data_IF_102104479038
#
_entry.id   IF_102104479038
#
_cell.length_a   1.000
_cell.length_b   1.000
_cell.length_c   1.000
_cell.angle_alpha   90.00
_cell.angle_beta   90.00
_cell.angle_gamma   90.00
#
_symmetry.space_group_name_H-M   'P 1'
#
loop_
_entity.id
_entity.type
_entity.pdbx_description
1 polymer ?
#
# COMPACT_ATOMS: atom_id res chain seq x y z
N UNK A 1 -2.03 26.13 -32.92
CA UNK A 1 -1.55 27.47 -32.19
C UNK A 1 -0.41 28.17 -32.46
N UNK A 2 -1.15 29.39 -32.67
CA UNK A 2 -0.58 31.16 -32.61
C UNK A 2 1.31 30.58 -32.23
N UNK A 3 1.97 31.73 -32.80
CA UNK A 3 3.59 31.72 -32.74
C UNK A 3 3.88 32.34 -31.61
N UNK A 4 3.16 33.12 -31.50
CA UNK A 4 2.85 33.68 -29.65
C UNK A 4 3.16 32.39 -28.41
N UNK A 5 1.74 31.67 -28.53
CA UNK A 5 1.84 30.92 -27.97
C UNK A 5 3.04 29.78 -28.07
N UNK A 6 3.31 29.15 -29.26
CA UNK A 6 4.66 28.20 -29.74
C UNK A 6 5.92 28.69 -28.76
N UNK A 7 6.34 29.76 -28.70
CA UNK A 7 7.67 30.58 -28.13
C UNK A 7 7.44 30.53 -26.74
N UNK A 8 5.67 31.27 -25.81
CA UNK A 8 5.69 30.63 -24.52
C UNK A 8 5.99 29.16 -24.28
N UNK A 9 5.38 27.78 -24.74
CA UNK A 9 5.95 26.94 -24.64
C UNK A 9 6.91 26.38 -24.55
N UNK A 10 7.88 26.45 -25.68
CA UNK A 10 8.96 26.34 -25.47
C UNK A 10 10.15 26.69 -24.72
N UNK A 11 9.48 28.11 -24.20
CA UNK A 11 10.35 28.74 -22.72
C UNK A 11 10.21 28.21 -22.03
N UNK A 12 8.85 28.16 -21.53
CA UNK A 12 8.35 26.94 -20.42
C UNK A 12 8.60 25.52 -20.29
N UNK A 13 9.06 24.68 -21.16
CA UNK A 13 9.81 23.32 -21.24
C UNK A 13 11.38 23.28 -21.30
N UNK A 14 11.69 24.40 -21.81
CA UNK A 14 13.44 24.69 -21.59
C UNK A 14 13.52 25.01 -20.07
N UNK A 15 12.60 25.39 -19.58
CA UNK A 15 12.79 25.51 -18.02
C UNK A 15 12.50 24.13 -16.95
N UNK A 16 12.26 23.03 -17.52
CA UNK A 16 11.99 22.33 -17.09
C UNK A 16 12.62 20.53 -18.03
N UNK A 17 13.27 21.11 -18.52
CA UNK A 17 14.93 20.39 -19.14
C UNK A 17 15.23 19.13 -18.41
N UNK A 18 14.98 18.86 -16.92
CA UNK A 18 15.19 17.88 -16.43
C UNK A 18 13.90 16.46 -17.08
N UNK A 19 12.53 16.76 -17.47
CA UNK A 19 11.36 16.37 -17.66
C UNK A 19 11.04 16.33 -19.15
N UNK A 20 11.32 17.57 -19.93
CA UNK A 20 11.42 17.86 -21.51
C UNK A 20 12.27 17.76 -21.92
N UNK A 21 12.74 17.07 -23.64
CA UNK A 21 13.55 17.44 -24.36
C UNK A 21 12.77 17.84 -25.28
N UNK A 22 13.21 18.69 -26.27
CA UNK A 22 12.97 19.22 -26.92
C UNK A 22 13.99 18.92 -28.40
N UNK A 23 13.52 18.33 -29.43
CA UNK A 23 14.29 18.04 -30.90
C UNK A 23 13.35 18.57 -31.92
N UNK A 24 14.50 18.52 -32.59
CA UNK A 24 13.99 18.79 -34.31
C UNK A 24 13.83 18.16 -34.98
N UNK A 25 12.65 17.76 -35.79
CA UNK A 25 12.64 16.40 -36.59
C UNK A 25 12.89 17.21 -38.25
N UNK A 26 13.70 17.06 -38.75
CA UNK A 26 13.73 17.58 -39.88
C UNK A 26 12.89 17.50 -41.19
N UNK A 27 12.59 15.97 -40.95
CA UNK A 27 11.62 15.79 -42.21
C UNK A 27 10.31 16.27 -41.77
N UNK A 28 9.67 16.66 -40.76
CA UNK A 28 8.49 17.50 -40.22
C UNK A 28 8.83 19.31 -39.92
N UNK A 29 10.16 19.47 -40.06
CA UNK A 29 10.45 20.97 -40.06
C UNK A 29 9.53 21.79 -39.12
N UNK A 30 9.48 21.05 -38.19
CA UNK A 30 8.67 21.14 -36.39
C UNK A 30 9.49 20.77 -35.47
N UNK A 31 9.58 21.52 -34.35
CA UNK A 31 10.05 21.21 -33.30
C UNK A 31 9.33 20.36 -32.54
N UNK A 32 9.75 19.11 -31.63
CA UNK A 32 8.70 18.28 -31.06
C UNK A 32 9.58 18.43 -29.86
N UNK A 33 8.67 17.81 -28.31
CA UNK A 33 8.55 17.82 -27.61
C UNK A 33 8.86 15.59 -27.06
N UNK A 34 9.46 15.70 -26.21
CA UNK A 34 10.21 14.22 -26.20
C UNK A 34 10.50 14.40 -24.65
N UNK A 35 9.37 13.00 -23.69
CA UNK A 35 10.28 12.78 -22.52
C UNK A 35 11.24 12.41 -22.62
N UNK A 36 11.97 12.51 -21.51
CA UNK A 36 13.88 12.39 -21.63
C UNK A 36 13.54 10.74 -20.60
N UNK A 37 14.41 9.88 -20.93
CA UNK A 37 14.71 8.31 -20.77
C UNK A 37 13.84 7.79 -19.09
N UNK A 38 14.72 8.39 -18.17
CA UNK A 38 13.82 8.71 -16.75
C UNK A 38 12.00 9.24 -16.83
N UNK A 39 12.04 9.83 -17.33
CA UNK A 39 10.37 10.20 -16.97
C UNK A 39 9.83 9.15 -18.13
N UNK A 40 10.38 8.60 -19.24
CA UNK A 40 9.39 7.65 -19.92
C UNK A 40 9.77 6.13 -18.68
N UNK A 41 10.43 6.10 -17.91
CA UNK A 41 10.51 4.88 -17.46
C UNK A 41 9.85 5.17 -16.07
N UNK A 42 9.45 6.21 -15.06
CA UNK A 42 8.54 6.49 -14.49
C UNK A 42 7.40 6.38 -15.25
N UNK A 43 7.28 6.64 -16.37
CA UNK A 43 5.40 6.61 -16.84
C UNK A 43 5.72 4.78 -17.29
N UNK A 44 6.46 4.38 -17.27
CA UNK A 44 6.50 2.92 -17.62
C UNK A 44 6.47 2.08 -16.43
N UNK A 45 7.15 2.67 -15.53
CA UNK A 45 6.85 1.73 -14.32
C UNK A 45 5.41 2.03 -13.95
N UNK A 46 5.10 3.30 -13.65
CA UNK A 46 3.52 3.79 -13.74
C UNK A 46 2.79 2.94 -14.09
N UNK A 47 3.30 2.52 -15.94
CA UNK A 47 1.47 1.86 -16.36
C UNK A 47 1.70 0.11 -16.22
N UNK A 48 2.70 0.18 -15.47
CA UNK A 48 3.58 -1.27 -14.85
C UNK A 48 2.85 -1.96 -13.74
N UNK A 49 2.61 -0.68 -13.09
CA UNK A 49 2.23 -0.22 -11.61
C UNK A 49 0.81 -0.56 -11.74
N UNK A 50 -0.11 0.17 -12.50
CA UNK A 50 -1.32 0.30 -13.37
C UNK A 50 -1.68 -0.58 -13.75
N UNK A 51 -0.99 -2.07 -14.36
CA UNK A 51 -1.71 -3.25 -14.91
C UNK A 51 -0.96 -4.26 -13.96
N UNK A 52 -0.32 -4.23 -12.73
CA UNK A 52 -0.60 -5.18 -11.21
C UNK A 52 -1.66 -5.12 -10.75
N UNK A 53 -1.17 -3.60 -10.57
CA UNK A 53 -2.60 -2.99 -9.95
C UNK A 53 -3.96 -3.55 -10.36
N UNK A 54 -4.41 -3.30 -11.70
CA UNK A 54 -5.47 -3.33 -12.03
C UNK A 54 -6.01 -4.93 -12.12
N UNK A 55 -5.23 -6.02 -12.34
CA UNK A 55 -5.03 -7.32 -11.96
C UNK A 55 -5.33 -7.76 -10.66
N UNK A 56 -4.74 -6.73 -9.55
CA UNK A 56 -4.71 -7.18 -8.17
C UNK A 56 -6.26 -6.28 -7.60
N UNK A 57 -6.42 -5.57 -8.51
CA UNK A 57 -8.19 -4.56 -8.21
C UNK A 57 -9.54 -5.58 -8.60
N UNK A 58 -9.26 -6.16 -9.65
CA UNK A 58 -10.29 -7.03 -10.76
C UNK A 58 -10.32 -7.96 -9.26
N UNK A 59 -9.93 -8.19 -8.24
CA UNK A 59 -10.08 -9.51 -6.95
C UNK A 59 -10.53 -8.30 -5.65
N UNK A 60 -10.28 -7.32 -5.77
CA UNK A 60 -10.26 -6.66 -4.61
C UNK A 60 -11.70 -5.60 -4.65
N UNK A 61 -12.41 -5.78 -5.60
CA UNK A 61 -13.61 -4.83 -5.65
C UNK A 61 -14.81 -5.86 -5.64
N UNK A 62 -14.56 -6.50 -4.57
CA UNK A 62 -15.96 -6.99 -3.53
C UNK A 62 -16.56 -5.91 -2.74
N UNK A 63 -17.97 -5.46 -3.12
CA UNK A 63 -18.53 -4.37 -2.62
C UNK A 63 -18.70 -3.24 -2.30
N UNK A 64 -19.96 -2.50 -2.80
CA UNK A 64 -20.84 -1.30 -2.07
C UNK A 64 -20.44 -0.39 -3.28
N UNK A 65 -21.64 0.92 -3.64
CA UNK A 65 -21.69 2.44 -3.92
C UNK A 65 -20.41 3.06 -3.79
N UNK A 66 -19.73 2.55 -2.94
CA UNK A 66 -18.49 3.37 -2.51
C UNK A 66 -16.94 3.37 -3.15
N UNK A 67 -17.72 2.08 -3.95
CA UNK A 67 -15.72 2.16 -5.18
C UNK A 67 -15.71 3.17 -5.54
N UNK A 68 -16.29 4.26 -6.12
CA UNK A 68 -15.89 5.26 -6.63
C UNK A 68 -15.10 6.39 -5.81
N UNK A 69 -15.42 6.22 -4.20
CA UNK A 69 -15.20 7.07 -3.53
C UNK A 69 -13.51 7.35 -3.14
N UNK A 70 -12.70 6.05 -3.78
CA UNK A 70 -11.35 5.71 -3.67
C UNK A 70 -10.77 5.76 -5.06
N UNK A 71 -12.04 6.30 -6.55
CA UNK A 71 -11.19 6.14 -7.41
C UNK A 71 -10.06 6.62 -7.76
N UNK A 72 -9.73 7.95 -7.14
CA UNK A 72 -8.82 8.89 -7.25
C UNK A 72 -7.22 8.09 -6.82
N UNK A 73 -7.59 7.49 -5.47
CA UNK A 73 -6.72 6.63 -4.91
C UNK A 73 -6.28 5.45 -5.27
N UNK A 74 -7.24 4.65 -5.78
CA UNK A 74 -7.19 3.12 -6.63
C UNK A 74 -6.50 3.14 -8.55
N UNK A 75 -6.91 5.06 -8.73
CA UNK A 75 -6.63 5.34 -10.69
C UNK A 75 -7.63 4.06 -10.96
N UNK A 76 -8.86 4.34 -10.20
CA UNK A 76 -9.72 3.23 -11.51
C UNK A 76 -9.68 3.29 -13.16
N UNK A 77 -9.75 1.88 -14.10
CA UNK A 77 -9.99 3.04 -15.53
C UNK A 77 -10.80 4.09 -15.80
N UNK A 78 -10.41 4.80 -16.68
CA UNK A 78 -11.31 6.13 -16.79
C UNK A 78 -12.89 5.39 -17.21
N UNK A 79 -12.97 4.15 -18.06
CA UNK A 79 -14.19 3.87 -18.74
C UNK A 79 -14.29 2.71 -17.27
N UNK A 80 -14.56 2.65 -15.95
CA UNK A 80 -15.28 2.13 -14.96
C UNK A 80 -16.08 0.81 -15.32
N UNK A 81 -16.96 1.34 -15.98
CA UNK A 81 -18.24 0.95 -16.20
C UNK A 81 -18.18 -0.11 -17.86
N UNK A 82 -17.38 0.36 -18.60
CA UNK A 82 -16.86 -0.79 -19.67
C UNK A 82 -16.03 -1.53 -19.29
N UNK A 83 -15.38 -1.30 -18.36
CA UNK A 83 -13.91 -2.32 -17.38
C UNK A 83 -15.15 -3.30 -16.98
N UNK A 84 -16.31 -3.18 -16.34
CA UNK A 84 -16.93 -4.11 -15.17
C UNK A 84 -17.70 -5.05 -16.36
N UNK A 85 -18.04 -4.40 -17.78
CA UNK A 85 -18.72 -5.08 -18.54
C UNK A 85 -17.95 -6.24 -19.61
N UNK A 86 -16.89 -6.05 -19.32
CA UNK A 86 -15.94 -6.80 -19.90
C UNK A 86 -15.50 -8.07 -19.05
N UNK A 87 -16.00 -8.22 -18.04
CA UNK A 87 -15.55 -9.31 -16.77
C UNK A 87 -16.94 -9.78 -16.39
N UNK A 88 -18.31 -10.39 -16.72
CA UNK A 88 -19.48 -9.88 -16.25
C UNK A 88 -19.41 -11.27 -15.11
N UNK A 89 -18.92 -11.97 -15.59
CA UNK A 89 -18.62 -13.20 -14.64
C UNK A 89 -18.05 -13.02 -12.96
N UNK A 90 -17.42 -12.09 -13.11
CA UNK A 90 -16.49 -11.60 -12.26
C UNK A 90 -17.39 -10.73 -11.50
N UNK A 91 -17.92 -9.65 -12.08
CA UNK A 91 -18.38 -8.73 -11.46
C UNK A 91 -19.94 -8.11 -12.38
N UNK A 92 -20.53 -7.93 -10.97
CA UNK A 92 -22.15 -7.28 -11.52
C UNK A 92 -22.42 -6.48 -10.86
N UNK A 93 -23.34 -5.50 -11.79
CA UNK A 93 -24.08 -4.10 -11.23
C UNK A 93 -24.94 -4.36 -10.62
N UNK A 94 -25.21 -4.33 -8.98
CA UNK A 94 -26.23 -4.35 -7.89
C UNK A 94 -27.03 -3.00 -7.60
N UNK A 95 -28.02 -2.99 -7.05
CA UNK A 95 -28.16 -1.81 -7.18
C UNK A 95 -29.14 -0.57 -7.60
N UNK A 96 -29.08 -0.95 -8.86
CA UNK A 96 -29.57 0.07 -9.87
C UNK A 96 -28.95 0.57 -10.72
N UNK A 97 -27.50 0.70 -10.60
CA UNK A 97 -26.48 0.67 -11.72
C UNK A 97 -25.30 1.72 -10.17
N UNK A 98 -24.89 1.65 -8.83
CA UNK A 98 -24.42 2.01 -8.29
C UNK A 98 -23.41 1.24 -6.98
N UNK A 99 -23.55 -0.40 -7.20
CA UNK A 99 -22.67 -0.77 -6.56
C UNK A 99 -22.19 -1.83 -7.27
N UNK A 100 -21.21 -2.28 -7.36
CA UNK A 100 -20.15 -3.40 -7.67
C UNK A 100 -20.14 -4.71 -6.93
N UNK A 101 -21.00 -5.68 -7.45
CA UNK A 101 -20.83 -7.25 -6.48
C UNK A 101 -19.46 -7.76 -6.77
N UNK A 102 -18.43 -8.55 -6.13
CA UNK A 102 -17.81 -9.80 -7.21
C UNK A 102 -18.78 -10.80 -7.05
N UNK A 103 -18.92 -11.53 -7.72
CA UNK A 103 -19.90 -12.87 -8.36
C UNK A 103 -18.81 -13.43 -7.69
N UNK A 104 -17.67 -13.60 -8.74
CA UNK A 104 -16.83 -14.71 -8.86
C UNK A 104 -14.94 -13.99 -8.85
N UNK A 105 -14.23 -14.86 -8.14
CA UNK A 105 -12.99 -14.69 -8.64
C UNK A 105 -11.85 -15.92 -8.56
N UNK A 106 -10.63 -15.60 -8.85
CA UNK A 106 -9.98 -16.59 -8.45
C UNK A 106 -9.53 -16.14 -7.66
N UNK A 107 -9.47 -18.02 -6.66
CA UNK A 107 -8.89 -17.61 -5.13
C UNK A 107 -6.94 -17.59 -4.93
N UNK A 108 -6.51 -18.06 -6.08
CA UNK A 108 -4.68 -17.57 -6.28
C UNK A 108 -4.68 -16.30 -6.32
N UNK A 109 -5.41 -15.23 -6.41
CA UNK A 109 -5.48 -13.64 -6.48
C UNK A 109 -6.02 -13.43 -5.46
N UNK A 110 -6.23 -13.98 -3.97
CA UNK A 110 -7.04 -13.02 -2.94
C UNK A 110 -5.36 -13.46 -1.74
N UNK A 111 -3.81 -13.42 -2.14
CA UNK A 111 -2.63 -12.90 -1.79
C UNK A 111 -2.77 -11.91 -1.25
N UNK A 112 -2.80 -11.27 -0.13
CA UNK A 112 -2.25 -10.27 0.57
C UNK A 112 -0.76 -9.14 0.24
N UNK A 113 -0.64 -8.05 0.52
CA UNK A 113 0.47 -7.39 -0.04
C UNK A 113 1.66 -7.99 1.40
N UNK A 114 0.83 -8.09 2.54
CA UNK A 114 1.45 -8.47 3.45
C UNK A 114 2.19 -10.69 3.14
N UNK A 115 1.34 -11.20 2.54
CA UNK A 115 1.78 -12.28 2.48
C UNK A 115 2.98 -12.05 1.37
N UNK A 116 2.60 -11.62 0.56
CA UNK A 116 4.02 -11.35 -0.30
C UNK A 116 5.62 -10.47 0.45
N UNK A 117 5.49 -9.56 1.12
CA UNK A 117 6.09 -9.29 1.81
C UNK A 117 7.07 -10.37 3.04
N UNK A 118 6.17 -11.54 3.59
CA UNK A 118 6.68 -12.41 4.41
C UNK A 118 7.40 -13.35 3.36
N UNK A 119 6.97 -13.84 1.96
CA UNK A 119 7.70 -14.62 1.03
C UNK A 119 9.04 -13.86 0.63
N UNK A 120 8.33 -12.75 0.63
CA UNK A 120 10.01 -11.92 -0.35
C UNK A 120 10.83 -11.21 0.83
N UNK A 121 10.94 -12.45 2.11
CA UNK A 121 12.05 -11.92 3.32
C UNK A 121 12.00 -10.55 4.05
N UNK A 122 10.59 -9.87 3.70
CA UNK A 122 10.70 -8.37 4.48
C UNK A 122 10.73 -8.50 5.98
N UNK A 123 9.96 -9.74 6.27
CA UNK A 123 9.75 -9.72 7.92
C UNK A 123 10.33 -10.70 8.50
N UNK A 124 10.97 -10.99 9.95
CA UNK A 124 11.85 -11.72 10.31
C UNK A 124 11.13 -13.07 10.46
N UNK A 125 11.64 -13.98 10.01
CA UNK A 125 11.23 -15.56 10.24
C UNK A 125 10.60 -16.03 11.23
N UNK A 126 11.22 -15.83 12.36
CA UNK A 126 10.70 -15.85 13.79
C UNK A 126 9.22 -15.71 14.04
N UNK A 127 8.51 -14.25 13.47
CA UNK A 127 7.42 -13.72 13.04
C UNK A 127 6.38 -14.41 12.89
N UNK A 128 6.46 -15.43 11.84
CA UNK A 128 5.90 -16.38 11.27
C UNK A 128 5.01 -15.80 9.75
N UNK A 129 3.76 -16.71 9.29
CA UNK A 129 3.33 -16.46 8.08
C UNK A 129 2.15 -14.73 8.34
N UNK A 130 2.38 -14.67 9.65
CA UNK A 130 1.06 -13.44 9.75
C UNK A 130 1.72 -12.26 9.95
N UNK A 131 2.88 -11.77 9.92
CA UNK A 131 3.62 -10.82 10.34
C UNK A 131 3.44 -9.85 9.38
N UNK A 132 3.43 -8.49 10.18
CA UNK A 132 3.71 -7.15 9.02
C UNK A 132 4.74 -6.60 8.99
N UNK A 133 5.08 -6.03 8.04
CA UNK A 133 6.43 -5.30 8.20
C UNK A 133 6.24 -4.44 9.00
N UNK A 134 7.31 -4.25 10.11
CA UNK A 134 7.59 -3.15 10.72
C UNK A 134 8.64 -2.11 10.80
N UNK A 135 8.24 -0.76 11.11
CA UNK A 135 9.38 -0.09 10.77
C UNK A 135 9.41 0.69 12.37
N UNK A 136 10.75 0.90 12.75
CA UNK A 136 11.34 2.12 14.21
C UNK A 136 12.25 2.81 13.32
N UNK A 137 11.78 3.66 14.70
CA UNK A 137 13.03 4.86 14.60
C UNK A 137 14.80 4.23 14.54
N UNK A 138 15.94 4.68 14.16
CA UNK A 138 17.11 4.78 14.12
C UNK A 138 17.60 4.15 15.73
N UNK A 139 16.71 4.63 16.65
CA UNK A 139 17.54 4.59 17.72
C UNK A 139 15.94 4.31 18.68
N UNK A 140 15.36 3.74 18.08
CA UNK A 140 14.44 3.14 18.76
C UNK A 140 14.67 2.05 20.35
N UNK A 141 14.80 2.18 20.80
CA UNK A 141 15.13 1.79 22.35
C UNK A 141 13.92 1.21 22.80
N UNK A 142 13.37 0.17 23.65
CA UNK A 142 12.38 -0.40 24.15
C UNK A 142 12.20 -1.57 24.88
N UNK A 143 11.69 -1.51 26.31
CA UNK A 143 12.20 -3.19 27.31
C UNK A 143 11.45 -3.93 26.96
N UNK A 144 12.23 -5.55 27.41
CA UNK A 144 11.63 -6.58 26.91
C UNK A 144 10.63 -6.58 27.43
N UNK A 145 9.18 -6.11 27.84
CA UNK A 145 8.35 -6.68 27.89
C UNK A 145 7.41 -6.13 26.43
N UNK A 146 7.60 -4.62 25.99
CA UNK A 146 7.10 -4.33 25.12
C UNK A 146 7.51 -5.45 23.72
N UNK A 147 8.98 -6.08 23.45
CA UNK A 147 9.12 -6.83 22.83
C UNK A 147 8.74 -8.16 22.27
N UNK A 148 8.36 -8.78 23.69
CA UNK A 148 7.36 -9.76 23.93
C UNK A 148 5.72 -9.60 23.30
N UNK A 149 5.87 -8.68 23.74
CA UNK A 149 4.24 -8.19 23.39
C UNK A 149 4.11 -7.89 21.93
N UNK A 150 5.27 -7.03 21.46
CA UNK A 150 5.34 -7.10 19.66
C UNK A 150 5.12 -8.54 19.17
N UNK A 151 6.21 -9.26 19.41
CA UNK A 151 6.47 -10.43 18.87
C UNK A 151 5.17 -11.45 19.13
N UNK A 152 4.58 -11.49 20.12
CA UNK A 152 3.12 -11.89 20.31
C UNK A 152 2.11 -11.53 19.45
N UNK A 153 1.79 -10.06 19.09
CA UNK A 153 1.03 -9.67 18.33
C UNK A 153 1.57 -10.22 16.84
N UNK A 154 2.84 -10.02 16.47
CA UNK A 154 3.24 -10.45 14.99
C UNK A 154 3.41 -11.91 14.87
N UNK A 155 2.87 -13.11 15.75
CA UNK A 155 3.12 -14.06 15.64
C UNK A 155 1.38 -14.63 15.86
N UNK A 156 0.23 -13.90 16.07
CA UNK A 156 -1.14 -14.20 16.10
C UNK A 156 -1.42 -14.47 15.56
N UNK A 157 -2.16 -15.74 14.74
CA UNK A 157 -2.97 -16.13 13.51
C UNK A 157 -3.85 -14.99 13.32
N UNK A 158 -4.44 -14.97 11.96
CA UNK A 158 -4.70 -14.17 11.51
C UNK A 158 -6.00 -14.73 10.56
N UNK A 159 -7.19 -14.65 10.25
CA UNK A 159 -7.77 -14.88 8.93
C UNK A 159 -7.17 -14.37 7.71
N UNK A 160 -7.44 -14.61 6.56
CA UNK A 160 -7.54 -13.60 5.70
C UNK A 160 -8.39 -12.03 5.68
N UNK A 161 -8.19 -10.93 5.26
CA UNK A 161 -9.04 -9.87 5.14
C UNK A 161 -10.01 -10.57 3.95
N UNK A 162 -9.41 -11.40 2.72
CA UNK A 162 -10.42 -11.37 1.66
C UNK A 162 -11.30 -12.67 2.59
N UNK A 163 -11.38 -13.20 3.72
CA UNK A 163 -12.17 -14.26 4.00
C UNK A 163 -13.38 -13.81 5.28
N UNK A 164 -14.23 -14.26 4.73
CA UNK A 164 -15.38 -13.61 6.38
C UNK A 164 -14.66 -14.09 7.49
N UNK A 165 -15.18 -13.20 8.45
CA UNK A 165 -14.60 -13.81 9.86
C UNK A 165 -15.34 -14.05 10.64
N UNK A 166 -16.45 -14.51 10.05
CA UNK A 166 -17.73 -15.14 10.76
C UNK A 166 -17.41 -14.47 12.18
N UNK A 167 -17.99 -15.37 13.02
CA UNK A 167 -18.06 -14.88 14.64
C UNK A 167 -16.95 -14.76 15.21
N UNK A 168 -15.48 -15.05 14.62
CA UNK A 168 -14.19 -14.68 14.92
C UNK A 168 -13.93 -13.13 15.14
N UNK A 169 -14.46 -12.02 14.61
CA UNK A 169 -14.49 -10.67 14.17
C UNK A 169 -14.34 -9.68 15.16
N UNK A 170 -14.52 -10.43 16.56
CA UNK A 170 -14.63 -9.40 17.84
C UNK A 170 -13.17 -8.08 17.77
N UNK A 171 -13.87 -7.11 17.73
CA UNK A 171 -13.13 -5.86 17.12
C UNK A 171 -12.12 -6.02 18.65
N UNK A 172 -12.63 -6.36 19.94
CA UNK A 172 -11.99 -6.01 21.05
C UNK A 172 -11.11 -6.67 21.63
N UNK A 173 -10.86 -7.62 20.64
CA UNK A 173 -10.05 -9.03 20.83
C UNK A 173 -8.91 -8.72 19.98
N UNK A 174 -7.26 -9.22 20.58
CA UNK A 174 -6.33 -9.05 19.93
C UNK A 174 -6.31 -9.47 18.59
N UNK A 175 -6.85 -10.57 18.26
CA UNK A 175 -7.22 -11.20 17.21
C UNK A 175 -8.39 -10.54 15.72
N UNK A 176 -9.33 -9.74 16.26
CA UNK A 176 -10.20 -8.80 15.96
C UNK A 176 -9.47 -7.81 15.29
N UNK A 177 -8.61 -7.33 16.37
CA UNK A 177 -7.63 -5.94 16.12
C UNK A 177 -6.63 -6.10 15.07
N UNK A 178 -6.19 -7.28 14.96
CA UNK A 178 -4.82 -7.49 13.99
C UNK A 178 -5.74 -7.83 12.66
N UNK A 179 -7.08 -8.59 12.77
CA UNK A 179 -7.57 -8.48 11.41
C UNK A 179 -7.49 -6.61 10.61
N UNK A 180 -8.22 -6.37 11.45
CA UNK A 180 -8.88 -4.82 10.82
C UNK A 180 -7.49 -4.33 10.95
N UNK A 181 -6.52 -4.13 11.28
CA UNK A 181 -5.23 -3.30 10.89
C UNK A 181 -5.00 -3.94 9.70
N UNK A 182 -4.84 -5.70 9.62
CA UNK A 182 -5.00 -6.46 8.15
C UNK A 182 -5.32 -5.59 7.02
N UNK A 183 -6.81 -5.95 7.06
CA UNK A 183 -8.15 -4.90 6.26
C UNK A 183 -7.22 -4.02 5.93
N UNK A 184 -6.98 -2.95 6.94
CA UNK A 184 -6.54 -1.57 6.67
C UNK A 184 -4.84 -1.51 5.97
N UNK A 185 -4.34 -2.62 6.09
CA UNK A 185 -3.20 -2.79 5.56
C UNK A 185 -3.35 -2.96 3.97
N UNK A 186 -4.48 -3.82 3.95
CA UNK A 186 -4.60 -4.40 2.36
C UNK A 186 -5.19 -3.10 1.75
N UNK A 187 -6.01 -2.68 2.23
CA UNK A 187 -6.55 -1.57 1.47
C UNK A 187 -5.22 -0.33 0.91
N UNK A 188 -4.62 0.08 2.38
CA UNK A 188 -3.81 1.44 1.63
C UNK A 188 -2.79 0.40 0.87
N UNK A 189 -2.52 -0.53 0.85
CA UNK A 189 -1.40 -1.50 -0.31
C UNK A 189 -2.60 -1.56 -1.81
N UNK A 190 -3.64 -1.32 -1.89
CA UNK A 190 -3.94 -1.02 -3.12
C UNK A 190 -4.05 0.07 -3.87
N UNK A 191 -3.93 1.14 -2.94
CA UNK A 191 -3.47 2.53 -3.18
C UNK A 191 -2.43 3.04 -4.15
N UNK A 192 -1.81 3.57 -4.71
CA UNK A 192 -1.06 4.15 -5.84
C UNK A 192 0.08 4.91 -4.97
N UNK A 193 -0.22 5.55 -3.94
CA UNK A 193 0.39 6.66 -3.00
C UNK A 193 0.70 5.77 -1.52
N UNK A 194 0.16 4.77 -1.58
CA UNK A 194 -0.15 3.73 -0.04
C UNK A 194 -0.36 4.53 0.95
N UNK A 195 -1.75 5.26 0.64
CA UNK A 195 -2.33 6.13 1.84
C UNK A 195 -3.82 6.91 0.81
N UNK A 196 -4.53 7.11 2.28
CA UNK A 196 -5.91 7.33 1.92
C UNK A 196 -6.43 8.03 3.05
N UNK A 197 -7.27 8.96 2.67
CA UNK A 197 -7.88 10.23 3.51
C UNK A 197 -8.94 8.77 4.56
N UNK A 198 -9.13 8.88 5.53
CA UNK A 198 -9.72 8.22 6.44
C UNK A 198 -11.30 8.29 6.57
N UNK A 199 -11.89 9.64 5.84
CA UNK A 199 -13.13 9.94 5.89
C UNK A 199 -13.35 9.24 4.42
N UNK A 200 -13.27 8.63 3.57
CA UNK A 200 -13.54 7.58 2.84
C UNK A 200 -13.33 5.98 2.94
N UNK A 201 -12.89 5.71 4.17
CA UNK A 201 -13.16 4.67 4.58
C UNK A 201 -14.27 4.45 5.48
N UNK A 202 -14.92 5.64 5.73
CA UNK A 202 -16.63 5.17 6.27
C UNK A 202 -17.49 5.10 5.62
N UNK A 203 -16.83 5.09 4.12
CA UNK A 203 -17.67 5.01 2.98
C UNK A 203 -17.78 3.34 2.56
N UNK A 204 -17.39 2.90 3.65
CA UNK A 204 -17.03 1.13 3.65
C UNK A 204 -16.99 0.26 4.93
N UNK A 205 -17.91 1.58 5.96
CA UNK A 205 -17.84 0.56 7.42
C UNK A 205 -18.64 -0.74 7.27
N UNK A 206 -20.04 -0.83 7.08
CA UNK A 206 -20.87 -1.95 6.68
C UNK A 206 -20.07 -3.32 6.14
N UNK A 207 -19.44 -2.70 5.03
CA UNK A 207 -19.02 -4.23 3.98
C UNK A 207 -17.49 -4.54 4.22
N UNK A 208 -17.00 -3.51 4.83
CA UNK A 208 -15.14 -4.11 5.42
C UNK A 208 -15.31 -4.13 7.21
N UNK A 209 -16.32 -4.29 7.93
CA UNK A 209 -17.22 -3.93 9.30
C UNK A 209 -15.25 -3.38 9.77
N UNK A 210 -15.96 -1.68 9.85
CA UNK A 210 -14.89 -0.98 10.33
C UNK A 210 -15.64 -0.54 11.21
N UNK A 211 -14.22 -0.43 12.64
CA UNK A 211 -14.64 0.26 13.75
C UNK A 211 -15.13 1.92 13.67
N UNK A 212 -15.91 2.96 14.57
CA UNK A 212 -16.02 4.23 14.35
C UNK A 212 -14.60 4.90 14.74
N UNK A 213 -13.94 4.35 15.61
CA UNK A 213 -13.03 4.27 16.32
C UNK A 213 -11.14 4.07 15.11
N UNK A 214 -11.39 3.78 13.68
CA UNK A 214 -10.19 3.59 13.27
C UNK A 214 -8.88 4.37 13.22
N UNK A 215 -9.32 5.80 13.11
CA UNK A 215 -8.62 6.62 13.30
C UNK A 215 -7.57 6.71 14.66
N UNK A 216 -7.83 5.81 15.71
CA UNK A 216 -7.51 5.53 16.99
C UNK A 216 -6.59 4.30 16.70
N UNK A 217 -7.30 3.04 15.76
CA UNK A 217 -6.86 1.81 15.53
C UNK A 217 -5.35 2.19 15.32
N UNK A 218 -5.54 3.09 14.09
CA UNK A 218 -4.19 3.58 13.59
C UNK A 218 -3.37 3.74 14.00
N UNK A 219 -3.54 4.72 15.00
CA UNK A 219 -3.20 5.68 15.99
C UNK A 219 -2.31 4.88 16.95
N UNK A 220 -2.67 3.89 17.41
CA UNK A 220 -2.01 3.20 18.35
C UNK A 220 -0.88 1.83 17.88
N UNK A 221 -1.38 1.81 16.58
CA UNK A 221 -0.02 0.93 15.68
C UNK A 221 1.11 1.65 14.77
N UNK A 222 2.06 2.99 15.62
CA UNK A 222 2.81 3.66 14.70
C UNK A 222 3.73 2.38 13.85
N UNK A 223 4.01 1.47 14.15
CA UNK A 223 5.08 0.56 13.56
C UNK A 223 4.76 0.12 12.32
N UNK A 224 3.67 0.23 12.15
CA UNK A 224 2.70 -0.31 10.45
C UNK A 224 2.44 0.78 10.02
N UNK A 225 1.55 2.00 10.89
CA UNK A 225 0.43 3.04 10.09
C UNK A 225 1.24 4.59 10.79
N UNK A 226 1.04 5.38 9.40
CA UNK A 226 0.92 6.69 10.22
C UNK A 226 0.15 7.51 9.96
N UNK A 227 -0.70 8.52 11.22
CA UNK A 227 -1.78 9.35 10.87
C UNK A 227 -1.40 10.47 10.99
N UNK A 228 -1.83 10.99 9.43
CA UNK A 228 -1.51 12.48 9.97
C UNK A 228 -2.93 13.04 9.85
N UNK A 229 -3.06 14.65 10.21
CA UNK A 229 -4.00 15.53 10.74
C UNK A 229 -3.68 16.81 10.16
N UNK A 230 -4.48 17.25 9.50
CA UNK A 230 -4.43 18.61 8.60
C UNK A 230 -5.65 19.34 7.92
N UNK A 231 -6.25 20.46 8.77
CA UNK A 231 -7.42 20.85 8.40
C UNK A 231 -8.81 20.28 8.84
N UNK A 232 -8.55 19.56 9.83
CA UNK A 232 -9.82 18.53 10.31
C UNK A 232 -9.61 17.08 9.27
N UNK A 233 -8.82 16.72 8.71
CA UNK A 233 -8.77 15.72 7.48
C UNK A 233 -7.60 14.75 8.03
N UNK A 234 -8.11 13.53 8.41
CA UNK A 234 -7.18 12.33 9.15
C UNK A 234 -6.81 11.55 7.58
N UNK A 235 -5.31 11.45 6.98
CA UNK A 235 -5.34 10.71 6.08
C UNK A 235 -4.08 9.77 6.85
N UNK A 236 -4.25 8.33 6.72
CA UNK A 236 -3.57 7.30 7.13
C UNK A 236 -2.65 6.92 6.11
N UNK A 237 -1.50 6.41 6.39
CA UNK A 237 -0.37 6.28 5.43
C UNK A 237 0.30 4.61 5.83
N UNK A 238 0.73 3.44 4.83
CA UNK A 238 1.45 2.45 5.29
C UNK A 238 3.09 2.58 4.96
N UNK A 239 3.12 2.08 6.49
CA UNK A 239 4.71 3.20 6.84
C UNK A 239 6.03 2.46 6.14
N UNK A 240 5.65 1.01 5.71
CA UNK A 240 6.91 0.18 5.24
C UNK A 240 6.84 0.92 3.64
N UNK A 241 6.03 1.58 2.90
CA UNK A 241 6.15 1.84 1.81
C UNK A 241 6.78 3.36 1.41
N UNK A 242 7.05 3.75 2.33
CA UNK A 242 7.91 4.83 2.46
C UNK A 242 9.33 4.95 3.09
N UNK A 243 10.08 4.00 3.44
CA UNK A 243 11.34 3.98 4.12
C UNK A 243 11.77 2.98 3.45
N UNK A 244 12.34 2.81 2.54
CA UNK A 244 13.62 2.60 1.75
C UNK A 244 15.19 2.39 2.41
N UNK A 245 15.27 3.44 2.59
CA UNK A 245 16.74 3.94 3.03
C UNK A 245 17.26 3.55 4.60
N UNK A 246 16.42 2.99 5.46
CA UNK A 246 16.84 2.43 6.40
C UNK A 246 16.46 1.42 7.00
N UNK A 247 17.16 0.35 6.22
CA UNK A 247 17.22 -1.30 6.07
C UNK A 247 17.97 -1.89 6.86
N UNK A 248 18.17 -1.68 8.57
CA UNK A 248 19.15 -1.90 9.40
C UNK A 248 17.80 -2.77 10.27
N UNK A 249 18.64 -4.13 10.12
CA UNK A 249 17.54 -5.26 10.57
C UNK A 249 17.44 -4.54 12.48
N UNK A 250 16.68 -4.34 13.01
CA UNK A 250 16.37 -4.52 14.75
C UNK A 250 16.38 -5.40 15.05
N UNK A 251 17.61 -5.85 15.59
CA UNK A 251 17.52 -7.39 16.17
C UNK A 251 16.85 -6.79 18.07
N UNK A 252 16.01 -7.51 18.57
CA UNK A 252 15.07 -7.23 19.54
C UNK A 252 16.41 -8.01 20.18
N UNK A 253 17.18 -8.10 21.68
CA UNK A 253 18.14 -8.31 22.63
C UNK A 253 18.19 -9.93 22.22
N UNK A 254 18.86 -10.17 21.86
CA UNK A 254 19.51 -11.86 21.54
C UNK A 254 19.46 -12.61 23.07
N UNK A 255 18.57 -13.28 22.71
CA UNK A 255 18.69 -14.26 24.11
C UNK A 255 19.92 -14.83 24.35
N UNK A 256 20.22 -14.58 25.12
CA UNK A 256 21.95 -14.65 25.82
C UNK A 256 22.15 -16.53 25.93
N UNK A 257 22.22 -16.86 24.41
CA UNK A 257 23.40 -18.15 24.61
C UNK A 257 24.22 -18.35 26.04
N UNK A 258 24.46 -18.61 26.89
CA UNK A 258 25.54 -19.29 27.48
C UNK A 258 26.69 -19.56 26.21
N UNK A 259 27.83 -19.00 26.17
CA UNK A 259 28.80 -19.32 25.48
C UNK A 259 30.06 -19.18 26.50
N UNK A 260 30.96 -20.66 27.53
CA UNK A 260 32.64 -20.74 27.94
C UNK A 260 33.26 -20.73 26.43
N UNK A 261 34.32 -20.23 27.19
CA UNK A 261 35.63 -20.38 26.27
C UNK A 261 35.90 -18.84 26.01
N UNK A 262 36.80 -18.12 27.00
CA UNK A 262 38.48 -18.40 26.65
C UNK A 262 39.14 -18.10 24.90
N UNK A 263 39.72 -17.06 25.06
CA UNK A 263 41.02 -16.90 24.34
C UNK A 263 41.08 -15.97 23.40
N UNK A 264 41.15 -14.68 23.37
CA UNK A 264 41.96 -13.88 23.28
C UNK A 264 42.32 -13.70 21.38
N UNK A 265 42.48 -12.23 21.48
CA UNK A 265 43.53 -11.40 20.78
C UNK A 265 43.25 -10.92 19.12
N UNK A 266 42.91 -10.18 18.93
CA UNK A 266 43.57 -9.20 18.14
C UNK A 266 43.02 -8.75 16.42
N UNK A 267 42.04 -7.63 16.34
CA UNK A 267 42.88 -6.31 15.28
C UNK A 267 43.71 -6.37 14.69
N UNK A 268 43.38 -6.14 13.13
CA UNK A 268 44.02 -4.53 12.55
C UNK A 268 43.66 -5.00 10.58
N UNK A 269 42.86 -3.72 10.58
CA UNK A 269 42.98 -2.75 10.44
C UNK A 269 41.64 -1.26 10.45
#
# INVERSE_FOLDING_TARGET
MDEVSKRRMSKLLRKHAAVFKLTYKHHRAQEWIELRDFMQEIMEAERQAIRDRDEKLSVSIGASDSAQELEQECAFPVDFDGFLRRYPEDFRLAGGSRMVELVSWDQSLAVTDRERAVEAGRTQRILGPWAFVSTFPKKFEADRIFWEEFDKFQTLPMPSPYEDPGNSADPSSLSGEKRLLAVFHELLSLTIEKRASLAKFKGFKQELRLPEYSDALLASHPRFFYVSESNSRQMAFLREAYRENDRESIHGPAKGGVQGAAGEKALCI
#
